data_IF_862495304944
#
_entry.id   IF_862495304944
#
_cell.length_a   1.000
_cell.length_b   1.000
_cell.length_c   1.000
_cell.angle_alpha   90.00
_cell.angle_beta   90.00
_cell.angle_gamma   90.00
#
_symmetry.space_group_name_H-M   'P 1'
#
loop_
_entity.id
_entity.type
_entity.pdbx_description
1 polymer ?
#
# COMPACT_ATOMS: atom_id res chain seq x y z
N UNK A 1 10.68 -31.19 3.93
CA UNK A 1 9.08 -31.71 4.67
C UNK A 1 9.32 -31.15 5.82
N UNK A 2 10.28 -30.98 6.64
CA UNK A 2 9.80 -29.96 8.05
C UNK A 2 9.28 -28.28 7.92
N UNK A 3 10.18 -27.66 6.62
CA UNK A 3 9.25 -26.50 6.43
C UNK A 3 8.00 -26.02 6.08
N UNK A 4 7.49 -27.60 5.05
CA UNK A 4 6.28 -27.45 4.64
C UNK A 4 5.31 -28.04 6.08
N UNK A 5 5.75 -28.51 7.24
CA UNK A 5 5.21 -28.76 8.50
C UNK A 5 4.96 -27.20 8.84
N UNK A 6 5.70 -26.34 9.20
CA UNK A 6 5.68 -25.14 9.84
C UNK A 6 4.99 -24.15 8.77
N UNK A 7 5.13 -24.38 7.50
CA UNK A 7 4.03 -23.28 6.73
C UNK A 7 2.37 -24.07 6.72
N UNK A 8 2.17 -25.11 7.15
CA UNK A 8 0.90 -25.32 7.47
C UNK A 8 0.13 -24.34 8.60
N UNK A 9 -1.05 -24.21 8.65
CA UNK A 9 -2.09 -23.66 9.42
C UNK A 9 -2.36 -24.40 10.19
N UNK A 10 -2.35 -25.89 9.84
CA UNK A 10 -3.38 -27.05 10.69
C UNK A 10 -1.98 -27.14 12.27
N UNK A 11 -0.83 -26.55 11.75
CA UNK A 11 -0.09 -27.10 12.44
C UNK A 11 -0.44 -26.82 14.06
N UNK A 12 -0.19 -27.49 15.59
CA UNK A 12 0.00 -27.58 16.53
C UNK A 12 1.25 -26.34 17.13
N UNK A 13 0.78 -25.90 17.95
CA UNK A 13 1.74 -24.66 18.80
C UNK A 13 2.92 -25.70 19.30
N UNK A 14 2.45 -26.89 19.83
CA UNK A 14 4.09 -27.48 20.27
C UNK A 14 4.93 -28.08 19.20
N UNK A 15 4.61 -28.18 18.15
CA UNK A 15 5.18 -28.78 16.91
C UNK A 15 5.88 -27.46 16.72
N UNK A 16 5.28 -26.09 16.66
CA UNK A 16 5.97 -25.07 16.48
C UNK A 16 7.12 -24.73 17.02
N UNK A 17 6.77 -25.07 18.40
CA UNK A 17 7.47 -24.35 19.62
C UNK A 17 9.02 -25.14 19.02
N UNK A 18 9.41 -26.20 18.82
CA UNK A 18 10.25 -27.16 18.35
C UNK A 18 10.91 -26.80 17.30
N UNK A 19 9.87 -26.63 16.02
CA UNK A 19 10.81 -26.18 14.81
C UNK A 19 11.09 -24.35 15.24
N UNK A 20 11.19 -24.03 15.84
CA UNK A 20 11.32 -22.30 15.94
C UNK A 20 13.26 -23.03 16.48
N UNK A 21 13.65 -23.73 16.87
CA UNK A 21 14.90 -24.33 17.12
C UNK A 21 15.96 -24.79 16.34
N UNK A 22 14.65 -25.12 14.79
CA UNK A 22 15.34 -25.71 13.68
C UNK A 22 17.09 -25.15 13.07
N UNK A 23 17.75 -25.99 13.00
CA UNK A 23 19.16 -25.48 12.08
C UNK A 23 18.86 -24.67 11.11
N UNK A 24 17.74 -25.11 9.97
CA UNK A 24 17.33 -24.57 9.15
C UNK A 24 16.69 -23.00 9.06
N UNK A 25 17.39 -22.08 8.98
CA UNK A 25 16.77 -21.25 8.50
C UNK A 25 15.40 -20.86 8.29
N UNK A 26 15.30 -21.24 6.92
CA UNK A 26 13.64 -21.21 6.32
C UNK A 26 13.04 -22.30 6.55
N UNK A 27 13.20 -22.83 7.76
CA UNK A 27 12.33 -23.53 8.71
C UNK A 27 11.86 -22.87 9.80
N UNK A 28 12.53 -22.16 10.43
CA UNK A 28 12.69 -20.68 11.36
C UNK A 28 11.34 -19.89 11.22
N UNK A 29 11.70 -19.16 9.93
CA UNK A 29 11.40 -17.91 9.00
C UNK A 29 9.85 -19.00 8.65
N UNK A 30 9.55 -20.15 8.86
CA UNK A 30 8.43 -20.65 7.94
C UNK A 30 7.35 -20.56 9.53
N UNK A 31 7.79 -20.72 10.54
CA UNK A 31 7.69 -20.74 12.19
C UNK A 31 7.10 -19.27 12.48
N UNK A 32 7.60 -18.23 12.14
CA UNK A 32 7.59 -17.16 12.41
C UNK A 32 6.57 -16.29 11.55
N UNK A 33 6.18 -16.78 10.64
CA UNK A 33 5.20 -16.39 9.55
C UNK A 33 4.09 -17.11 9.86
N UNK A 34 3.63 -18.40 11.12
CA UNK A 34 2.90 -18.82 10.90
C UNK A 34 1.62 -18.75 11.65
N UNK A 35 0.51 -18.47 11.61
CA UNK A 35 -0.47 -17.38 12.63
C UNK A 35 -0.75 -18.32 14.00
N UNK A 36 -0.69 -19.55 14.12
CA UNK A 36 -0.55 -20.09 15.18
C UNK A 36 0.60 -20.11 16.19
N UNK A 37 1.50 -19.41 15.73
CA UNK A 37 2.77 -18.98 16.36
C UNK A 37 2.63 -18.52 17.86
N UNK A 38 3.28 -19.19 19.07
CA UNK A 38 2.89 -18.87 20.11
C UNK A 38 4.16 -17.50 20.33
N UNK A 39 3.15 -16.95 21.19
CA UNK A 39 4.24 -15.53 21.63
C UNK A 39 5.43 -15.92 22.43
N UNK A 40 6.17 -17.05 23.27
CA UNK A 40 7.38 -17.89 23.64
C UNK A 40 8.14 -17.94 22.07
N UNK A 41 7.20 -18.59 21.13
CA UNK A 41 8.36 -18.84 19.72
C UNK A 41 8.11 -17.74 19.09
N UNK A 42 7.60 -16.61 18.90
CA UNK A 42 7.78 -15.39 18.11
C UNK A 42 9.10 -14.37 19.13
N UNK A 43 9.25 -14.65 20.53
CA UNK A 43 10.00 -13.69 21.32
C UNK A 43 11.52 -14.22 20.84
N UNK A 44 11.65 -16.03 21.32
CA UNK A 44 12.93 -16.79 20.90
C UNK A 44 13.11 -16.39 19.49
N UNK A 45 12.50 -16.84 18.16
CA UNK A 45 12.79 -16.20 17.21
C UNK A 45 13.04 -14.69 16.70
N UNK A 46 12.60 -13.65 17.36
CA UNK A 46 13.09 -12.49 17.18
C UNK A 46 14.74 -12.00 17.52
N UNK A 47 15.30 -13.06 18.65
CA UNK A 47 16.44 -13.34 18.59
C UNK A 47 17.39 -13.82 18.03
N UNK A 48 16.66 -14.58 16.70
CA UNK A 48 17.14 -15.18 15.58
C UNK A 48 18.64 -14.45 14.42
N UNK A 49 19.43 -15.09 14.54
CA UNK A 49 21.03 -14.46 13.67
C UNK A 49 20.41 -14.11 12.10
N UNK A 50 19.38 -14.72 11.86
CA UNK A 50 19.10 -14.42 10.56
C UNK A 50 17.76 -13.18 10.57
N UNK A 51 18.29 -12.38 9.71
CA UNK A 51 17.36 -10.98 9.75
C UNK A 51 16.09 -11.32 8.76
N UNK A 52 15.81 -12.42 7.90
CA UNK A 52 14.79 -12.99 7.26
C UNK A 52 13.78 -13.72 8.60
N UNK A 53 14.37 -14.51 9.58
CA UNK A 53 13.52 -14.83 10.34
C UNK A 53 12.96 -13.57 11.48
N UNK A 54 13.79 -12.74 11.76
CA UNK A 54 13.49 -11.91 12.59
C UNK A 54 12.16 -10.33 12.31
N UNK A 55 12.46 -10.64 10.64
CA UNK A 55 11.22 -9.97 10.26
C UNK A 55 10.03 -10.89 9.51
N UNK A 56 10.40 -11.95 9.45
CA UNK A 56 8.73 -12.71 9.63
C UNK A 56 8.26 -12.34 10.89
N UNK A 57 9.03 -12.68 11.75
CA UNK A 57 8.54 -12.46 13.29
C UNK A 57 7.49 -10.99 13.43
N UNK A 58 8.66 -9.60 13.21
CA UNK A 58 7.52 -8.76 13.13
C UNK A 58 6.69 -8.55 11.65
N UNK A 59 6.38 -9.64 10.82
CA UNK A 59 5.27 -9.15 10.06
C UNK A 59 4.22 -10.34 10.46
N UNK A 60 4.42 -10.80 11.85
CA UNK A 60 3.36 -11.58 12.06
C UNK A 60 2.35 -10.88 13.13
N UNK A 61 0.76 -10.86 12.56
CA UNK A 61 -0.17 -10.46 12.90
C UNK A 61 0.04 -10.96 14.99
N UNK A 62 0.62 -11.58 15.14
CA UNK A 62 0.29 -12.28 16.83
C UNK A 62 1.91 -11.47 17.35
N UNK A 63 2.69 -11.01 17.18
CA UNK A 63 3.66 -10.36 17.71
C UNK A 63 3.11 -8.89 18.44
N UNK A 64 3.41 -9.21 19.43
CA UNK A 64 3.06 -7.96 20.64
C UNK A 64 3.79 -6.85 20.32
N UNK A 65 3.49 -5.76 20.55
CA UNK A 65 4.47 -4.54 20.84
C UNK A 65 5.64 -4.59 21.42
N UNK A 66 6.02 -4.79 22.32
CA UNK A 66 6.83 -4.85 22.89
C UNK A 66 8.28 -6.09 22.06
N UNK A 67 7.47 -6.79 21.36
CA UNK A 67 8.62 -7.61 20.13
C UNK A 67 8.83 -6.70 19.15
N UNK A 68 7.90 -5.89 19.10
CA UNK A 68 8.32 -4.78 17.45
C UNK A 68 9.10 -3.63 17.90
N UNK A 69 8.63 -3.30 19.36
CA UNK A 69 9.65 -1.95 19.84
C UNK A 69 11.12 -2.57 19.79
N UNK A 70 11.33 -3.70 20.49
CA UNK A 70 12.65 -4.56 20.57
C UNK A 70 13.21 -4.66 18.55
N UNK A 71 12.42 -4.65 17.82
CA UNK A 71 12.52 -5.19 16.39
C UNK A 71 13.07 -3.92 16.04
N UNK A 72 12.44 -3.00 16.08
CA UNK A 72 12.48 -1.61 15.66
C UNK A 72 14.13 -1.00 15.46
N UNK A 73 14.93 -1.47 16.52
CA UNK A 73 16.20 -1.29 16.33
C UNK A 73 17.20 -2.36 16.30
N UNK A 74 16.51 -3.07 14.83
CA UNK A 74 17.11 -3.95 14.14
C UNK A 74 17.84 -3.13 13.05
N UNK A 75 19.52 -3.47 12.91
CA UNK A 75 20.77 -2.46 12.61
C UNK A 75 21.22 -3.89 11.06
N UNK A 76 20.26 -5.24 10.95
CA UNK A 76 20.58 -5.75 9.82
C UNK A 76 19.94 -5.50 8.61
N UNK A 77 20.66 -5.37 7.70
CA UNK A 77 21.27 -5.05 6.32
C UNK A 77 20.76 -6.25 4.96
N UNK A 78 20.12 -6.43 4.36
CA UNK A 78 20.37 -7.44 2.99
C UNK A 78 20.23 -6.70 2.10
N UNK A 79 20.83 -7.02 1.06
CA UNK A 79 21.04 -6.43 -0.41
C UNK A 79 20.04 -6.57 -1.57
N UNK A 80 18.97 -5.42 -1.37
CA UNK A 80 18.33 -6.10 -2.70
C UNK A 80 18.84 -5.39 -4.01
N UNK A 81 19.44 -6.47 -4.96
CA UNK A 81 19.46 -6.82 -6.15
C UNK A 81 18.59 -5.64 -7.07
N UNK A 82 17.16 -5.73 -7.31
CA UNK A 82 16.48 -4.55 -8.22
C UNK A 82 16.66 -3.44 -7.49
N UNK A 83 16.94 -3.02 -6.60
CA UNK A 83 17.10 -1.69 -5.99
C UNK A 83 18.39 -1.16 -6.25
N UNK A 84 19.53 -1.98 -6.38
CA UNK A 84 20.55 -2.26 -5.82
C UNK A 84 21.30 -1.13 -4.29
N UNK A 85 20.24 -1.53 -3.80
CA UNK A 85 20.79 -0.89 -1.82
C UNK A 85 20.40 -2.05 -1.34
N UNK A 86 21.21 -1.47 0.35
CA UNK A 86 20.78 -2.12 1.86
C UNK A 86 19.52 -1.88 1.52
N UNK A 87 18.56 -2.55 2.32
CA UNK A 87 17.50 -2.76 2.99
C UNK A 87 17.25 -2.94 4.90
N UNK A 88 16.37 -2.45 5.28
CA UNK A 88 16.33 -2.51 6.39
C UNK A 88 15.02 -3.29 6.61
N UNK A 89 14.96 -4.31 6.31
CA UNK A 89 14.17 -5.71 6.22
C UNK A 89 13.14 -5.68 7.45
N UNK A 90 13.64 -6.20 8.41
CA UNK A 90 13.03 -6.13 9.82
C UNK A 90 12.76 -4.77 10.71
N UNK A 91 12.90 -3.76 10.29
CA UNK A 91 12.38 -2.32 10.72
C UNK A 91 11.13 -2.26 9.00
N UNK A 92 11.25 -2.37 8.45
CA UNK A 92 10.44 -2.04 7.62
C UNK A 92 9.31 -2.87 7.97
N UNK A 93 9.52 -4.33 7.82
CA UNK A 93 7.95 -5.06 8.60
C UNK A 93 7.65 -4.61 10.04
N UNK A 94 8.03 -4.35 11.10
CA UNK A 94 7.95 -3.29 12.47
C UNK A 94 6.60 -2.56 11.88
N UNK A 95 7.08 -1.56 11.13
CA UNK A 95 6.43 -0.57 10.88
C UNK A 95 5.37 -0.58 9.59
N UNK A 96 5.43 -2.08 9.52
CA UNK A 96 3.97 -2.19 8.43
C UNK A 96 3.26 -2.99 9.56
N UNK A 97 3.50 -3.63 10.43
CA UNK A 97 2.59 -4.27 11.40
C UNK A 97 1.35 -3.48 12.21
N UNK A 98 0.58 -3.97 12.38
CA UNK A 98 -0.91 -3.09 12.91
C UNK A 98 -0.62 -3.50 14.47
N UNK A 99 0.25 -4.55 14.91
CA UNK A 99 0.01 -4.26 16.47
C UNK A 99 1.37 -3.59 17.28
N UNK A 100 2.05 -2.50 16.12
CA UNK A 100 2.93 -1.54 16.65
C UNK A 100 2.49 -0.69 17.54
N UNK A 101 2.63 -0.12 18.44
CA UNK A 101 2.97 1.30 19.26
C UNK A 101 3.32 2.30 18.56
N UNK A 102 2.08 3.45 19.16
CA UNK A 102 2.61 4.65 18.02
C UNK A 102 3.85 5.27 18.50
N UNK A 103 4.32 5.35 19.42
CA UNK A 103 5.66 5.28 19.88
C UNK A 103 7.31 4.85 18.80
N UNK A 104 7.18 3.82 18.65
CA UNK A 104 7.60 2.73 18.12
C UNK A 104 7.33 3.42 16.76
N UNK A 105 5.91 3.08 15.91
CA UNK A 105 5.83 4.06 14.97
C UNK A 105 6.51 5.10 14.46
N UNK A 106 6.51 6.08 15.14
CA UNK A 106 6.76 7.55 15.44
C UNK A 106 8.53 7.60 15.46
N UNK A 107 9.20 6.71 15.83
CA UNK A 107 10.39 6.17 15.96
C UNK A 107 10.75 6.25 14.51
N UNK A 108 10.29 4.92 13.87
CA UNK A 108 10.52 4.37 12.43
C UNK A 108 9.73 5.16 11.14
N UNK A 109 9.40 6.45 11.84
CA UNK A 109 8.61 7.14 10.46
C UNK A 109 9.91 8.71 10.58
N UNK A 110 10.72 8.30 11.73
CA UNK A 110 11.69 9.63 11.58
C UNK A 110 13.46 8.81 11.18
N UNK A 111 13.33 7.46 10.60
CA UNK A 111 14.17 6.90 10.15
C UNK A 111 15.34 6.94 8.75
N UNK A 112 16.37 7.16 9.30
CA UNK A 112 16.94 7.87 7.91
C UNK A 112 17.18 7.05 6.34
N UNK A 113 16.63 5.79 6.32
CA UNK A 113 16.65 5.22 5.38
C UNK A 113 15.11 5.32 5.13
N UNK A 114 14.91 5.67 3.85
CA UNK A 114 13.56 6.13 3.28
C UNK A 114 12.65 5.36 2.88
N UNK A 115 12.94 3.94 2.68
CA UNK A 115 12.44 2.59 2.99
C UNK A 115 11.19 2.00 4.17
N UNK A 116 12.51 2.24 5.02
CA UNK A 116 11.85 2.12 6.60
C UNK A 116 10.29 3.17 6.53
N UNK A 117 10.91 4.58 6.88
CA UNK A 117 10.14 5.91 6.32
C UNK A 117 8.76 5.52 5.18
N UNK A 118 8.72 5.04 4.46
CA UNK A 118 7.97 4.63 3.54
C UNK A 118 6.61 3.71 3.79
N UNK A 119 7.69 2.30 4.86
CA UNK A 119 6.84 1.58 5.44
C UNK A 119 6.17 2.38 6.29
N UNK A 120 6.77 3.12 7.25
CA UNK A 120 5.74 3.78 8.39
C UNK A 120 4.39 4.47 7.75
N UNK A 121 5.00 4.82 6.82
CA UNK A 121 3.68 5.78 5.77
C UNK A 121 2.40 4.80 5.56
N UNK A 122 2.83 3.59 5.47
CA UNK A 122 1.68 2.95 4.83
C UNK A 122 0.45 2.35 5.97
N UNK A 123 1.55 2.47 7.16
CA UNK A 123 0.19 1.89 8.34
C UNK A 123 -0.58 3.01 8.19
N UNK A 124 -1.78 2.11 8.55
CA UNK A 124 -3.47 2.56 8.76
C UNK A 124 -3.24 3.21 9.91
N UNK A 125 -2.60 2.64 10.91
CA UNK A 125 -2.40 3.54 12.54
C UNK A 125 -1.76 4.95 12.42
N UNK A 126 -1.11 5.07 11.40
CA UNK A 126 -0.58 6.56 11.53
C UNK A 126 -1.63 7.58 11.66
N UNK A 127 -0.56 8.64 12.50
CA UNK A 127 -1.27 9.84 13.09
C UNK A 127 -1.39 10.90 12.45
N UNK A 128 -2.44 11.64 11.78
CA UNK A 128 -2.40 13.26 10.91
C UNK A 128 -1.37 14.14 10.95
N UNK A 129 -0.59 14.16 12.01
CA UNK A 129 0.46 15.01 12.57
C UNK A 129 1.64 14.87 11.52
N UNK A 130 1.94 12.97 11.56
CA UNK A 130 3.17 12.12 11.29
C UNK A 130 2.40 12.43 9.74
N UNK A 131 1.34 12.04 9.05
CA UNK A 131 1.23 12.04 8.15
C UNK A 131 1.54 13.52 7.25
N UNK A 132 1.29 14.42 7.92
CA UNK A 132 1.45 15.86 7.29
C UNK A 132 3.09 16.03 7.39
N UNK A 133 4.23 15.58 8.08
CA UNK A 133 5.28 15.41 8.13
C UNK A 133 5.73 14.62 6.71
N UNK A 134 5.38 13.18 6.48
CA UNK A 134 5.59 12.41 5.50
C UNK A 134 5.33 12.71 4.34
N UNK A 135 4.11 13.85 4.20
CA UNK A 135 3.42 13.80 2.82
C UNK A 135 4.55 15.35 2.22
N UNK A 136 5.69 15.37 3.03
CA UNK A 136 6.43 16.82 2.93
C UNK A 136 8.11 15.95 2.69
N UNK A 137 8.16 14.52 2.54
CA UNK A 137 9.14 13.87 2.86
C UNK A 137 9.87 14.42 1.38
N UNK A 138 11.53 13.84 1.42
CA UNK A 138 12.07 14.34 0.43
C UNK A 138 12.18 12.56 -0.45
N UNK A 139 11.52 11.95 -0.60
CA UNK A 139 11.33 11.32 -0.79
C UNK A 139 10.45 10.22 -1.76
N UNK A 140 10.07 10.76 -2.89
CA UNK A 140 9.37 10.47 -3.46
C UNK A 140 8.39 9.33 -3.16
N UNK A 141 8.88 8.22 -2.68
CA UNK A 141 8.37 7.10 -2.12
C UNK A 141 7.48 7.04 -1.32
N UNK A 142 8.52 7.64 0.07
CA UNK A 142 7.14 8.05 1.20
C UNK A 142 6.13 9.17 0.71
N UNK A 143 5.86 9.76 0.11
CA UNK A 143 4.65 10.63 -0.19
C UNK A 143 3.60 9.81 -1.19
N UNK A 144 4.57 8.92 -2.08
CA UNK A 144 3.44 8.31 -2.28
C UNK A 144 2.64 7.04 -1.55
N UNK A 145 3.62 6.79 -0.60
CA UNK A 145 2.69 5.71 0.51
C UNK A 145 1.79 6.97 1.41
N UNK A 146 2.12 7.66 1.49
CA UNK A 146 1.07 9.08 1.87
C UNK A 146 0.17 8.94 1.69
N UNK A 147 0.06 9.13 0.18
CA UNK A 147 -1.31 9.30 -0.95
C UNK A 147 -2.08 7.86 -0.62
N UNK A 148 -1.18 6.98 -0.65
CA UNK A 148 -2.21 5.54 -1.22
C UNK A 148 -2.45 5.17 0.41
N UNK A 149 -2.43 5.66 1.41
CA UNK A 149 -2.96 5.14 2.61
C UNK A 149 -4.16 5.88 3.07
N UNK A 150 -5.41 4.74 3.15
CA UNK A 150 -6.80 4.74 2.95
C UNK A 150 -7.09 5.94 4.42
N UNK A 151 -5.95 6.13 5.47
CA UNK A 151 -6.26 6.60 6.69
C UNK A 151 -5.90 8.43 6.21
N UNK A 152 -5.34 8.34 4.76
CA UNK A 152 -4.70 9.77 4.80
C UNK A 152 -6.12 11.09 4.72
N UNK A 153 -6.11 12.19 5.53
CA UNK A 153 -6.55 13.30 5.92
C UNK A 153 -6.75 13.45 4.40
N UNK A 154 -7.95 14.39 3.49
CA UNK A 154 -8.11 15.05 1.99
C UNK A 154 -7.52 16.10 2.30
N UNK A 155 -7.18 16.86 3.07
CA UNK A 155 -6.71 18.28 2.92
C UNK A 155 -4.91 17.75 2.76
N UNK A 156 -4.28 16.51 2.98
CA UNK A 156 -3.38 16.09 2.66
C UNK A 156 -3.76 15.53 1.28
N UNK A 157 -4.67 14.98 0.70
CA UNK A 157 -4.45 14.19 -1.21
C UNK A 157 -4.90 15.86 -1.12
N UNK A 158 -5.63 16.85 -1.19
CA UNK A 158 -5.52 18.15 -1.97
C UNK A 158 -3.96 18.78 -1.99
N UNK A 159 -3.22 18.27 -1.12
CA UNK A 159 -1.87 19.15 -1.34
C UNK A 159 -1.15 17.61 -2.16
N UNK A 160 -0.89 16.95 -1.88
CA UNK A 160 -0.28 15.63 -3.18
C UNK A 160 -0.52 15.55 -4.04
N UNK A 161 -1.70 15.90 -4.97
CA UNK A 161 -2.79 16.24 -6.12
C UNK A 161 -1.55 17.63 -6.87
N UNK A 162 -0.62 18.39 -6.43
CA UNK A 162 0.11 19.06 -6.98
C UNK A 162 1.49 18.54 -6.83
N UNK A 163 1.58 16.97 -6.38
CA UNK A 163 2.70 16.78 -6.60
C UNK A 163 3.72 16.64 -7.88
N UNK A 164 5.22 17.20 -7.85
CA UNK A 164 6.31 17.03 -8.98
C UNK A 164 6.05 15.51 -9.65
N UNK A 165 5.67 14.39 -8.67
CA UNK A 165 5.85 13.45 -9.56
C UNK A 165 4.49 13.02 -9.55
N UNK A 166 4.91 12.11 -11.15
CA UNK A 166 3.36 11.70 -11.67
C UNK A 166 2.74 10.30 -10.90
N UNK A 167 3.78 9.79 -10.03
CA UNK A 167 2.73 8.22 -9.78
C UNK A 167 2.46 9.05 -8.43
N UNK A 168 2.93 9.67 -7.90
CA UNK A 168 2.23 10.49 -6.73
C UNK A 168 0.79 11.04 -6.81
N UNK A 169 0.90 11.87 -7.77
CA UNK A 169 -0.50 12.40 -8.33
C UNK A 169 -1.73 11.29 -8.89
N UNK A 170 -0.89 10.57 -9.61
CA UNK A 170 -1.80 9.04 -9.95
C UNK A 170 -2.06 8.11 -9.01
N UNK A 171 -1.17 8.20 -7.71
CA UNK A 171 -2.15 7.68 -6.85
C UNK A 171 -3.34 8.59 -6.14
N UNK A 172 -3.14 9.58 -5.73
CA UNK A 172 -4.22 10.79 -5.15
C UNK A 172 -5.54 10.60 -6.10
N UNK A 173 -5.26 10.41 -7.51
CA UNK A 173 -6.28 9.97 -8.68
C UNK A 173 -6.97 8.84 -8.22
N UNK A 174 -6.25 8.39 -8.24
CA UNK A 174 -7.22 6.48 -7.76
C UNK A 174 -7.62 6.52 -6.32
N UNK A 175 -7.10 6.99 -4.92
CA UNK A 175 -7.38 7.02 -3.90
C UNK A 175 -8.95 7.60 -3.65
N UNK A 176 -10.00 6.39 -3.21
CA UNK A 176 -10.89 6.51 -3.15
C UNK A 176 -11.35 7.90 -2.00
N UNK A 177 -10.85 8.32 -1.14
CA UNK A 177 -10.92 9.17 -0.31
C UNK A 177 -10.55 10.83 -0.88
N UNK A 178 -10.31 10.27 -2.31
CA UNK A 178 -9.32 11.93 -2.49
C UNK A 178 -10.73 12.77 -2.58
N UNK A 179 -10.74 14.29 -2.40
CA UNK A 179 -12.18 14.86 -2.50
C UNK A 179 -11.96 15.43 -3.51
N UNK A 180 -13.18 15.82 -4.42
CA UNK A 180 -13.91 16.05 -5.53
C UNK A 180 -12.97 17.63 -5.76
N UNK A 181 -12.09 18.48 -5.09
CA UNK A 181 -11.81 19.96 -5.36
C UNK A 181 -10.50 19.55 -6.07
N UNK A 182 -10.26 17.96 -5.70
CA UNK A 182 -8.59 17.62 -6.13
C UNK A 182 -8.79 16.53 -7.30
N UNK A 183 -10.14 15.94 -7.01
CA UNK A 183 -10.10 15.13 -8.46
C UNK A 183 -10.42 16.12 -9.70
N UNK A 184 -10.88 17.36 -9.12
CA UNK A 184 -11.21 18.68 -10.66
C UNK A 184 -9.61 18.95 -10.74
N UNK A 185 -8.97 19.53 -10.26
CA UNK A 185 -7.58 20.23 -10.50
C UNK A 185 -6.88 18.41 -11.50
N UNK A 186 -7.04 17.48 -11.06
CA UNK A 186 -6.25 16.36 -11.40
C UNK A 186 -7.03 16.03 -13.04
N UNK A 187 -8.34 15.80 -13.26
CA UNK A 187 -9.02 16.15 -14.46
C UNK A 187 -8.36 17.10 -15.37
N UNK A 188 -7.58 18.13 -15.06
CA UNK A 188 -6.73 19.38 -15.78
C UNK A 188 -5.16 18.69 -16.03
N UNK A 189 -4.67 17.94 -15.13
CA UNK A 189 -3.69 17.22 -15.22
C UNK A 189 -3.11 17.31 -16.69
N UNK A 190 -1.33 17.53 -16.81
CA UNK A 190 -1.54 17.60 -18.14
C UNK A 190 -0.83 16.24 -18.95
N UNK A 191 -1.24 15.03 -18.02
CA UNK A 191 -0.68 13.98 -18.11
C UNK A 191 -2.47 13.21 -18.44
N UNK A 192 -2.35 11.99 -20.08
CA UNK A 192 -3.76 11.34 -19.77
C UNK A 192 -3.82 10.45 -19.09
N UNK A 193 -2.29 9.84 -18.45
CA UNK A 193 -2.81 8.69 -17.42
C UNK A 193 -3.00 9.18 -16.20
N UNK A 194 -3.06 10.47 -15.93
CA UNK A 194 -3.77 11.24 -14.89
C UNK A 194 -5.07 11.04 -14.90
N UNK A 195 -5.30 11.56 -16.27
CA UNK A 195 -7.05 11.85 -16.39
C UNK A 195 -7.47 10.57 -16.39
N UNK A 196 -7.07 9.63 -16.53
CA UNK A 196 -7.55 8.11 -16.34
C UNK A 196 -7.79 7.63 -15.22
N UNK A 197 -6.68 7.91 -14.62
CA UNK A 197 -6.88 7.55 -13.41
C UNK A 197 -8.31 7.99 -12.70
N UNK A 198 -8.23 9.52 -12.40
CA UNK A 198 -9.46 10.18 -12.29
C UNK A 198 -10.56 10.25 -12.88
N UNK A 199 -10.72 9.19 -14.21
CA UNK A 199 -11.82 8.74 -14.26
C UNK A 199 -12.68 7.30 -13.98
N UNK A 200 -11.47 6.52 -13.49
CA UNK A 200 -11.97 5.05 -12.94
C UNK A 200 -11.75 5.41 -11.21
N UNK A 201 -12.34 7.05 -10.71
CA UNK A 201 -12.05 6.74 -9.20
C UNK A 201 -13.79 6.75 -8.98
N UNK A 202 -14.04 5.75 -8.26
CA UNK A 202 -15.38 5.66 -8.02
C UNK A 202 -16.59 6.64 -7.54
N UNK A 203 -15.70 7.75 -6.72
CA UNK A 203 -16.13 8.86 -6.22
C UNK A 203 -16.39 10.32 -7.23
N UNK A 204 -15.44 10.04 -8.25
CA UNK A 204 -15.87 11.42 -8.82
C UNK A 204 -17.56 11.89 -9.29
N UNK A 205 -17.22 12.92 -10.15
CA UNK A 205 -18.67 13.97 -10.00
C UNK A 205 -18.98 13.33 -11.21
N UNK A 206 -20.38 13.57 -11.88
CA UNK A 206 -20.84 12.94 -13.24
C UNK A 206 -20.20 13.74 -14.21
N UNK A 207 -20.31 15.56 -13.95
CA UNK A 207 -20.00 16.43 -14.44
C UNK A 207 -18.60 16.25 -15.34
N UNK A 208 -17.65 16.34 -14.66
CA UNK A 208 -16.36 16.15 -14.79
C UNK A 208 -16.14 14.60 -15.87
N UNK A 209 -16.82 13.53 -15.12
CA UNK A 209 -17.27 12.36 -16.34
C UNK A 209 -17.52 12.58 -17.51
N UNK A 210 -18.92 13.95 -17.48
CA UNK A 210 -19.42 14.12 -19.31
C UNK A 210 -18.29 14.89 -19.80
N UNK A 211 -17.25 15.90 -19.29
CA UNK A 211 -16.02 16.23 -19.94
C UNK A 211 -15.20 15.07 -20.64
N UNK A 212 -14.72 14.68 -19.27
CA UNK A 212 -13.71 13.06 -19.89
C UNK A 212 -14.55 12.59 -20.81
N UNK A 213 -15.90 12.13 -21.06
CA UNK A 213 -16.29 11.36 -22.52
C UNK A 213 -15.90 12.16 -23.71
N UNK A 214 -15.44 12.95 -23.57
CA UNK A 214 -15.20 13.75 -25.14
C UNK A 214 -13.63 13.51 -24.76
N UNK A 215 -13.17 13.23 -24.08
CA UNK A 215 -11.21 13.19 -23.92
C UNK A 215 -10.75 12.27 -25.48
N UNK A 216 -9.82 12.92 -25.83
CA UNK A 216 -8.89 12.42 -27.01
C UNK A 216 -8.79 10.94 -27.02
N UNK A 217 -7.63 10.81 -25.94
CA UNK A 217 -7.53 9.31 -25.80
C UNK A 217 -8.67 8.26 -25.29
N UNK A 218 -8.45 7.42 -26.22
CA UNK A 218 -9.61 6.07 -25.86
C UNK A 218 -9.76 5.51 -24.53
N UNK A 219 -8.89 5.38 -23.89
CA UNK A 219 -8.51 5.03 -22.57
C UNK A 219 -8.97 6.02 -21.73
N UNK A 220 -9.04 6.91 -21.89
CA UNK A 220 -10.04 7.90 -20.73
C UNK A 220 -11.27 7.85 -20.81
N UNK A 221 -11.67 7.85 -22.06
CA UNK A 221 -13.20 7.33 -22.48
C UNK A 221 -13.45 6.08 -22.03
N UNK A 222 -13.18 5.04 -22.13
CA UNK A 222 -13.43 3.81 -21.71
C UNK A 222 -13.77 3.93 -20.21
N UNK A 223 -12.21 4.27 -19.33
CA UNK A 223 -12.21 4.43 -18.07
C UNK A 223 -14.18 5.28 -17.37
N UNK A 224 -14.39 6.39 -18.50
CA UNK A 224 -15.48 7.06 -18.06
C UNK A 224 -16.66 5.89 -18.36
N UNK A 225 -16.57 4.96 -19.42
CA UNK A 225 -17.35 4.40 -20.27
C UNK A 225 -17.46 3.44 -18.54
N UNK A 226 -16.60 2.26 -17.83
CA UNK A 226 -16.44 1.64 -17.00
C UNK A 226 -16.57 1.83 -15.55
N UNK A 227 -16.53 3.67 -15.57
CA UNK A 227 -17.18 4.01 -14.27
C UNK A 227 -18.23 3.77 -13.37
N UNK A 228 -18.56 3.38 -12.38
CA UNK A 228 -19.79 3.31 -12.08
C UNK A 228 -21.15 4.26 -11.47
N UNK A 229 -20.67 5.42 -11.43
CA UNK A 229 -21.48 6.94 -11.71
C UNK A 229 -21.28 7.51 -12.96
N UNK A 230 -20.97 7.01 -13.91
CA UNK A 230 -21.41 7.35 -15.30
C UNK A 230 -22.81 7.54 -15.67
N UNK A 231 -23.17 8.32 -16.06
CA UNK A 231 -24.61 8.53 -16.31
C UNK A 231 -25.06 7.88 -17.62
N UNK A 232 -26.31 7.63 -17.89
CA UNK A 232 -26.94 6.90 -18.90
C UNK A 232 -27.06 7.50 -20.01
N UNK A 233 -26.50 8.77 -19.88
CA UNK A 233 -26.46 9.81 -21.26
C UNK A 233 -25.09 9.23 -21.64
N UNK A 234 -24.46 9.89 -21.04
CA UNK A 234 -23.26 9.43 -21.08
C UNK A 234 -22.57 8.11 -21.69
N UNK A 235 -23.48 6.91 -20.93
CA UNK A 235 -22.99 5.48 -21.37
C UNK A 235 -23.78 5.54 -23.19
N UNK A 236 -24.88 6.15 -23.45
CA UNK A 236 -25.58 5.91 -24.88
C UNK A 236 -24.66 6.66 -25.82
N UNK A 237 -23.74 7.67 -25.30
CA UNK A 237 -22.65 8.29 -26.01
C UNK A 237 -21.85 7.38 -26.61
N UNK A 238 -20.85 7.10 -25.33
CA UNK A 238 -20.14 6.02 -25.34
C UNK A 238 -20.41 4.91 -26.08
N UNK A 239 -21.42 4.27 -26.01
CA UNK A 239 -21.68 3.31 -26.96
C UNK A 239 -21.88 3.18 -28.37
N UNK A 240 -21.54 4.60 -28.98
CA UNK A 240 -21.41 5.08 -30.44
C UNK A 240 -19.93 5.47 -30.73
N UNK A 241 -19.48 5.52 -29.53
CA UNK A 241 -17.93 5.64 -29.81
C UNK A 241 -17.09 5.02 -31.11
N UNK A 242 -16.34 5.99 -31.55
CA UNK A 242 -15.20 5.09 -32.33
C UNK A 242 -14.42 4.02 -32.28
N UNK A 243 -14.03 3.84 -30.88
CA UNK A 243 -13.01 3.14 -30.40
C UNK A 243 -13.59 1.96 -29.80
N UNK A 244 -13.54 0.33 -30.11
CA UNK A 244 -14.09 -0.59 -30.12
C UNK A 244 -14.44 -1.36 -28.28
N UNK A 245 -13.20 -0.97 -27.66
CA UNK A 245 -13.09 -0.97 -26.27
C UNK A 245 -13.70 -0.17 -25.21
N UNK A 246 -14.07 1.13 -25.44
CA UNK A 246 -15.31 2.43 -25.32
C UNK A 246 -16.82 1.47 -25.57
N UNK A 247 -17.05 1.40 -27.03
CA UNK A 247 -18.13 0.81 -27.18
C UNK A 247 -18.43 -0.69 -26.82
N UNK A 248 -17.93 -1.32 -25.94
CA UNK A 248 -18.17 -2.80 -25.64
C UNK A 248 -18.52 -2.35 -23.69
N UNK A 249 -17.42 -1.24 -23.26
CA UNK A 249 -17.78 -1.25 -21.94
C UNK A 249 -19.10 -0.04 -21.49
N UNK A 250 -19.07 0.72 -22.81
CA UNK A 250 -20.53 1.28 -22.49
C UNK A 250 -22.14 0.46 -22.63
N UNK A 251 -21.59 -0.38 -23.80
CA UNK A 251 -23.06 -1.37 -23.95
C UNK A 251 -23.07 -2.45 -23.06
N UNK A 252 -22.11 -2.88 -22.05
CA UNK A 252 -22.18 -3.99 -21.26
C UNK A 252 -22.73 -3.22 -20.24
N UNK A 253 -22.80 -2.12 -19.30
CA UNK A 253 -23.63 -1.59 -19.03
C UNK A 253 -24.87 -0.59 -18.75
N UNK A 254 -25.00 -0.63 -20.19
CA UNK A 254 -26.64 -0.24 -21.05
C UNK A 254 -27.47 -1.21 -20.70
N UNK A 255 -26.76 -2.71 -20.91
CA UNK A 255 -27.73 -4.15 -20.84
C UNK A 255 -28.05 -4.38 -19.36
N UNK A 256 -27.62 -4.22 -18.61
CA UNK A 256 -27.53 -4.73 -17.12
C UNK A 256 -28.23 -3.57 -16.47
#
# INVERSE_FOLDING_TARGET
MRRKVAWDSGTPEEILKVLAGDPVQWVREAVAGNAKASQDALERLAADSSGFVRAAVALNSRTPSKILEMLAGDEMVDYDSTLQKNRYLVKEAVARNRNVDQETLEYLARDLDEHVRAAAASNPLMRAELMSRLAKDVSWLVRNNIAQNPSTPEDLLVYLSSDRIMDVRATVASNPRTPQAALAALASDKSWEIREAVARNINLNENILEELSCHWSWRVREAVASNPRTTAKTLMQLAQDPDQSVQKAAKCRIKT
#
